data_IF_617207696484
#
_entry.id   IF_617207696484
#
_cell.length_a   1.000
_cell.length_b   1.000
_cell.length_c   1.000
_cell.angle_alpha   90.00
_cell.angle_beta   90.00
_cell.angle_gamma   90.00
#
_symmetry.space_group_name_H-M   'P 1'
#
loop_
_entity.id
_entity.type
_entity.pdbx_description
1 polymer ?
#
# COMPACT_ATOMS: atom_id res chain seq x y z
N UNK A 1 -18.92 -10.36 -2.52
CA UNK A 1 -18.41 -10.21 -3.87
C UNK A 1 -17.10 -10.16 -3.50
N UNK A 2 -16.08 -10.97 -3.85
CA UNK A 2 -14.33 -10.59 -3.23
C UNK A 2 -13.93 -9.59 -3.87
N UNK A 3 -13.58 -8.63 -3.12
CA UNK A 3 -12.99 -7.59 -3.43
C UNK A 3 -11.62 -7.81 -4.70
N UNK A 4 -11.86 -6.77 -6.07
CA UNK A 4 -11.28 -7.12 -6.81
C UNK A 4 -10.11 -6.29 -6.61
N UNK A 5 -9.05 -6.61 -6.00
CA UNK A 5 -7.87 -6.26 -5.45
C UNK A 5 -6.89 -5.39 -6.73
N UNK A 6 -6.99 -6.37 -7.64
CA UNK A 6 -6.51 -6.38 -9.42
C UNK A 6 -6.88 -4.59 -10.16
N UNK A 7 -8.74 -5.04 -10.06
CA UNK A 7 -8.86 -3.48 -10.68
C UNK A 7 -8.60 -2.26 -10.16
N UNK A 8 -8.73 -2.64 -8.30
CA UNK A 8 -8.70 -1.11 -7.50
C UNK A 8 -7.13 -0.64 -7.93
N UNK A 9 -6.22 -1.47 -8.13
CA UNK A 9 -4.77 -1.20 -8.16
C UNK A 9 -4.97 -0.52 -9.45
N UNK A 10 -5.16 -1.24 -10.26
CA UNK A 10 -5.39 -0.63 -11.94
C UNK A 10 -5.84 0.78 -12.09
N UNK A 11 -6.64 1.05 -11.31
CA UNK A 11 -7.51 2.70 -11.49
C UNK A 11 -5.70 3.33 -11.73
N UNK A 12 -4.70 3.16 -10.29
CA UNK A 12 -3.84 4.64 -9.98
C UNK A 12 -2.67 3.99 -11.25
N UNK A 13 -2.34 2.84 -11.37
CA UNK A 13 -1.22 2.04 -12.10
C UNK A 13 -1.60 0.82 -12.73
N UNK A 14 -1.96 1.38 -14.55
CA UNK A 14 -2.46 1.41 -14.80
C UNK A 14 -1.81 -0.63 -15.65
N UNK A 15 -0.70 -0.10 -15.84
CA UNK A 15 0.36 -1.23 -15.80
C UNK A 15 0.94 -2.47 -14.83
N UNK A 16 0.13 -2.07 -13.72
CA UNK A 16 0.62 -2.96 -12.45
C UNK A 16 0.73 -4.17 -12.43
N UNK A 17 1.94 -4.87 -12.10
CA UNK A 17 2.04 -6.26 -12.09
C UNK A 17 0.88 -7.15 -11.03
N UNK A 18 0.86 -8.05 -11.96
CA UNK A 18 -0.39 -8.94 -10.78
C UNK A 18 0.62 -9.75 -10.30
N UNK A 19 1.40 -10.34 -10.44
CA UNK A 19 2.00 -10.95 -9.23
C UNK A 19 2.45 -10.18 -8.34
N UNK A 20 2.93 -9.21 -8.35
CA UNK A 20 3.04 -8.23 -7.29
C UNK A 20 2.34 -7.41 -6.05
N UNK A 21 1.01 -7.33 -6.99
CA UNK A 21 -0.53 -7.13 -6.55
C UNK A 21 -0.70 -8.56 -5.89
N UNK A 22 -1.14 -10.08 -6.50
CA UNK A 22 -0.78 -10.97 -5.54
C UNK A 22 -0.39 -11.38 -4.47
N UNK A 23 1.17 -11.12 -4.55
CA UNK A 23 2.29 -11.09 -3.50
C UNK A 23 2.07 -10.24 -2.51
N UNK A 24 1.49 -8.96 -2.69
CA UNK A 24 0.47 -8.11 -1.43
C UNK A 24 -0.27 -8.51 -1.03
N UNK A 25 -1.56 -9.08 -1.44
CA UNK A 25 -2.28 -9.74 -1.32
C UNK A 25 -2.35 -10.85 -0.54
N UNK A 26 -1.06 -11.79 -0.59
CA UNK A 26 -0.97 -13.08 0.19
C UNK A 26 0.20 -12.33 1.39
N UNK A 27 0.81 -11.30 1.24
CA UNK A 27 1.64 -10.70 2.27
C UNK A 27 0.52 -10.21 3.03
N UNK A 28 -0.88 -9.49 2.99
CA UNK A 28 -1.77 -9.02 4.03
C UNK A 28 -2.35 -10.26 4.66
N UNK A 29 -2.56 -10.95 3.60
CA UNK A 29 -3.59 -12.40 4.43
C UNK A 29 -5.08 -12.28 5.22
N UNK A 30 -5.07 -12.40 6.41
CA UNK A 30 -5.92 -12.60 7.41
C UNK A 30 -6.68 -11.01 7.39
N UNK A 31 -5.47 -10.01 7.25
CA UNK A 31 -5.72 -8.91 7.73
C UNK A 31 -6.90 -7.98 6.77
N UNK A 32 -6.96 -8.98 5.34
CA UNK A 32 -8.07 -8.31 4.31
C UNK A 32 -9.19 -9.17 4.82
N UNK A 33 -9.28 -9.99 5.90
CA UNK A 33 -10.85 -10.27 6.29
C UNK A 33 -11.68 -9.50 6.77
N UNK A 34 -10.85 -8.28 7.83
CA UNK A 34 -11.40 -7.21 8.51
C UNK A 34 -11.22 -5.77 7.40
N UNK A 35 -12.46 -5.34 7.51
CA UNK A 35 -12.87 -4.15 6.49
C UNK A 35 -11.81 -3.27 7.27
N UNK A 36 -11.85 -2.65 8.27
CA UNK A 36 -10.82 -1.76 8.78
C UNK A 36 -9.50 -2.02 8.66
N UNK A 37 -9.26 -2.99 8.94
CA UNK A 37 -7.78 -3.68 8.35
C UNK A 37 -7.06 -3.79 6.85
N UNK A 38 -8.55 -4.07 6.19
CA UNK A 38 -8.17 -3.88 4.60
C UNK A 38 -8.40 -1.70 4.22
N UNK A 39 -8.37 -1.24 4.59
CA UNK A 39 -8.10 -0.06 4.28
C UNK A 39 -6.96 0.72 5.47
N UNK A 40 -6.68 1.67 4.55
CA UNK A 40 -5.86 3.25 5.45
C UNK A 40 -6.58 4.43 5.99
N UNK A 41 -6.16 4.57 6.57
CA UNK A 41 -6.77 6.31 7.40
C UNK A 41 -5.56 7.23 7.39
N UNK A 42 -5.71 7.70 5.88
CA UNK A 42 -4.53 8.72 6.14
C UNK A 42 -4.71 10.12 6.93
N UNK A 43 -5.91 10.08 7.67
CA UNK A 43 -5.65 11.28 8.74
C UNK A 43 -5.23 10.60 10.01
N UNK A 44 -5.15 9.54 10.55
CA UNK A 44 -4.77 8.87 11.34
C UNK A 44 -3.33 9.07 11.52
N UNK A 45 -2.39 9.60 12.53
CA UNK A 45 -0.93 9.88 12.36
C UNK A 45 -0.37 8.50 12.96
N UNK A 46 -1.01 7.79 13.79
CA UNK A 46 -0.90 6.39 14.06
C UNK A 46 -0.74 5.33 13.07
N UNK A 47 -1.94 5.28 12.07
CA UNK A 47 -2.09 4.19 11.21
C UNK A 47 -0.66 4.70 10.02
N UNK A 48 -0.36 6.12 9.79
CA UNK A 48 0.57 6.58 9.09
C UNK A 48 2.15 5.93 9.19
N UNK A 49 2.16 6.15 10.86
CA UNK A 49 3.50 5.54 11.10
C UNK A 49 3.21 3.91 11.42
N UNK A 50 2.53 3.42 11.16
CA UNK A 50 2.46 2.09 11.46
C UNK A 50 2.24 1.39 9.90
N UNK A 51 2.51 2.32 8.92
CA UNK A 51 2.48 2.10 7.20
C UNK A 51 4.07 2.21 7.33
N UNK A 52 4.80 3.47 7.86
CA UNK A 52 5.91 3.92 7.38
C UNK A 52 6.89 2.87 8.08
N UNK A 53 6.68 2.21 9.71
CA UNK A 53 7.83 1.60 10.30
C UNK A 53 7.60 0.50 10.19
N UNK A 54 6.83 -0.54 9.55
CA UNK A 54 6.16 -1.98 9.45
C UNK A 54 6.19 -2.06 7.85
N UNK A 55 5.67 -1.48 6.86
CA UNK A 55 5.70 -1.61 5.51
C UNK A 55 6.92 -1.21 5.06
N UNK A 56 7.29 0.04 5.11
CA UNK A 56 8.38 0.88 4.40
C UNK A 56 9.51 0.46 4.92
N UNK A 57 9.85 0.40 6.34
CA UNK A 57 11.25 0.53 6.59
C UNK A 57 11.50 -1.42 7.19
N UNK A 58 10.69 -1.90 7.83
CA UNK A 58 10.30 -3.09 8.13
C UNK A 58 10.58 -4.19 7.17
N UNK A 59 9.65 -4.33 6.32
CA UNK A 59 9.06 -4.78 4.61
C UNK A 59 9.72 -4.65 3.40
N UNK A 60 10.24 -3.44 3.44
CA UNK A 60 10.77 -2.61 2.13
C UNK A 60 12.07 -2.90 2.57
N UNK A 61 12.57 -2.80 3.74
CA UNK A 61 13.96 -2.16 4.06
C UNK A 61 14.70 -1.03 3.27
N UNK A 62 13.66 0.11 3.37
CA UNK A 62 14.10 1.65 3.42
C UNK A 62 14.80 2.35 4.89
N UNK A 63 15.70 3.04 4.37
CA UNK A 63 16.71 3.63 5.40
C UNK A 63 16.31 5.05 5.30
N UNK A 64 15.44 5.46 4.42
CA UNK A 64 15.82 6.97 4.48
C UNK A 64 14.81 7.53 5.60
N UNK A 65 14.83 8.61 5.98
CA UNK A 65 14.16 9.35 7.14
C UNK A 65 13.11 9.36 6.95
N UNK A 66 12.46 9.50 8.44
CA UNK A 66 11.02 9.50 8.77
C UNK A 66 9.96 10.41 8.08
N UNK A 67 10.62 11.59 8.02
CA UNK A 67 9.86 12.98 7.13
C UNK A 67 9.61 12.50 5.91
N UNK A 68 10.77 11.72 5.01
CA UNK A 68 11.05 11.40 3.57
C UNK A 68 9.77 10.19 3.55
N UNK A 69 9.43 9.31 4.53
CA UNK A 69 8.94 8.41 4.21
C UNK A 69 7.33 8.83 4.69
N UNK A 70 7.61 9.36 5.64
CA UNK A 70 6.19 10.49 5.82
C UNK A 70 5.45 11.17 4.48
N UNK A 71 6.42 11.82 3.71
CA UNK A 71 5.94 11.80 2.86
C UNK A 71 5.25 11.34 1.34
N UNK A 72 6.17 10.35 1.63
CA UNK A 72 5.83 9.08 0.47
C UNK A 72 4.51 8.88 0.44
N UNK A 73 3.99 8.56 1.88
CA UNK A 73 2.88 8.04 2.58
C UNK A 73 1.55 9.34 2.09
N UNK A 74 2.10 10.42 2.43
CA UNK A 74 1.07 11.19 1.91
C UNK A 74 0.72 11.87 0.56
N UNK A 75 1.99 11.59 -0.09
CA UNK A 75 1.31 11.35 -1.60
C UNK A 75 0.87 10.52 -2.10
N UNK A 76 0.67 9.50 -1.72
CA UNK A 76 -0.10 8.36 -2.09
C UNK A 76 -1.77 8.41 -1.63
N UNK A 77 -1.68 9.25 -0.72
CA UNK A 77 -2.75 9.58 0.26
C UNK A 77 -3.66 10.90 -0.67
N UNK A 78 -2.55 11.53 -1.20
CA UNK A 78 -3.60 12.46 -1.88
C UNK A 78 -3.75 12.00 -3.41
N UNK A 79 -2.75 11.32 -4.12
CA UNK A 79 -3.38 10.29 -5.12
C UNK A 79 -4.70 9.69 -4.80
N UNK A 80 -5.02 9.07 -3.89
CA UNK A 80 -6.09 8.65 -3.25
C UNK A 80 -7.26 9.36 -2.83
N UNK A 81 -7.29 10.47 -2.79
CA UNK A 81 -8.09 11.45 -2.00
C UNK A 81 -9.48 11.32 -2.69
N UNK A 82 -9.75 10.95 -4.01
CA UNK A 82 -11.14 10.77 -4.28
C UNK A 82 -11.90 9.84 -4.34
N UNK A 83 -10.73 8.66 -3.60
CA UNK A 83 -11.37 7.09 -3.52
C UNK A 83 -11.94 6.93 -2.04
N UNK A 84 -13.04 6.74 -1.55
CA UNK A 84 -13.91 6.39 -0.59
C UNK A 84 -13.28 5.01 0.39
N UNK A 85 -12.61 4.37 -0.05
CA UNK A 85 -11.96 3.10 0.43
C UNK A 85 -10.30 3.29 -0.08
N UNK A 86 -9.74 3.43 0.23
CA UNK A 86 -8.12 3.47 0.12
C UNK A 86 -7.75 2.29 0.84
N UNK A 87 -7.74 1.12 -0.10
CA UNK A 87 -7.50 -0.33 0.24
C UNK A 87 -6.09 -0.37 0.27
N UNK A 88 -5.86 -0.84 1.61
CA UNK A 88 -3.88 -1.11 1.89
C UNK A 88 -3.04 -1.81 0.54
N UNK A 89 -4.32 -3.19 0.14
CA UNK A 89 -3.07 -3.26 -1.00
C UNK A 89 -3.07 -2.51 -2.45
N UNK A 90 -3.91 -1.52 -2.45
CA UNK A 90 -3.45 -0.48 -3.38
C UNK A 90 -2.28 1.25 -3.01
N UNK A 91 -3.18 0.73 -1.60
CA UNK A 91 -1.36 1.88 -1.27
C UNK A 91 0.20 0.88 -0.67
N UNK A 92 -0.13 0.12 -0.59
CA UNK A 92 1.47 -0.83 -0.60
C UNK A 92 1.72 -1.31 -1.96
N UNK A 93 1.06 -1.64 -2.76
CA UNK A 93 1.67 -1.10 -4.51
C UNK A 93 2.13 0.01 -4.89
N UNK A 94 1.30 1.01 -4.39
CA UNK A 94 1.50 2.16 -5.33
C UNK A 94 3.41 2.75 -3.88
N UNK A 95 3.24 2.27 -2.80
CA UNK A 95 4.42 3.08 -2.27
C UNK A 95 5.81 1.52 -2.78
N UNK A 96 5.34 0.39 -2.90
CA UNK A 96 6.43 -0.42 -3.09
C UNK A 96 7.21 0.09 -4.42
N UNK A 97 5.88 0.50 -5.63
CA UNK A 97 6.08 0.72 -6.72
C UNK A 97 7.04 2.39 -6.93
N UNK A 98 6.58 3.48 -6.19
CA UNK A 98 7.15 4.53 -6.01
C UNK A 98 8.52 4.58 -5.75
N UNK A 99 9.39 3.20 -4.73
CA UNK A 99 10.57 3.21 -4.45
C UNK A 99 11.41 2.16 -5.10
N UNK A 100 10.63 1.40 -6.22
CA UNK A 100 11.78 0.72 -7.12
C UNK A 100 11.59 -0.76 -5.99
N UNK A 101 10.65 -1.21 -4.96
CA UNK A 101 10.96 -2.19 -3.92
C UNK A 101 9.56 -3.77 -4.63
N UNK A 102 8.92 -3.17 -5.79
CA UNK A 102 7.95 -4.78 -6.13
C UNK A 102 8.37 -5.77 -6.68
N UNK A 103 9.91 -5.95 -6.40
CA UNK A 103 10.72 -7.31 -6.57
C UNK A 103 10.57 -8.09 -5.17
N UNK A 104 9.89 -7.38 -4.12
CA UNK A 104 9.84 -7.86 -2.65
C UNK A 104 8.48 -8.66 -2.89
N UNK A 105 7.56 -8.81 -3.74
CA UNK A 105 5.96 -9.23 -4.22
C UNK A 105 6.28 -9.70 -5.65
N UNK A 106 6.82 -9.88 -6.29
CA UNK A 106 6.51 -10.11 -7.62
C UNK A 106 7.64 -11.48 -7.74
N UNK A 107 7.63 -12.30 -6.89
CA UNK A 107 8.45 -13.56 -7.01
C UNK A 107 7.27 -14.72 -6.98
#
# INVERSE_FOLDING_TARGET
MAEDWAADVKKYAANADDKAIAGIVRYLGIALQNRDSALVSFSDKEELARVRDNFLKKKLGLTASDAELDQAVLAVGEKLKGDRSKNRVTVYYLLAEQFGKLSAFSS
#
